data_IF_884700259181
#
_entry.id   IF_884700259181
#
_cell.length_a   1.000
_cell.length_b   1.000
_cell.length_c   1.000
_cell.angle_alpha   90.00
_cell.angle_beta   90.00
_cell.angle_gamma   90.00
#
_symmetry.space_group_name_H-M   'P 1'
#
loop_
_entity.id
_entity.type
_entity.pdbx_description
1 polymer ?
#
# COMPACT_ATOMS: atom_id res chain seq x y z
N UNK A 1 19.89 33.07 10.75
CA UNK A 1 20.07 34.22 10.10
C UNK A 1 21.34 33.18 9.10
N UNK A 2 21.01 33.53 7.47
CA UNK A 2 22.35 33.57 6.49
C UNK A 2 21.12 33.53 5.30
N UNK A 3 21.07 34.24 4.89
CA UNK A 3 20.07 34.39 2.88
C UNK A 3 21.04 33.61 2.06
N UNK A 4 21.37 32.34 1.49
CA UNK A 4 21.70 32.24 0.03
C UNK A 4 20.85 32.53 -0.44
N UNK A 5 21.74 33.42 -1.07
CA UNK A 5 21.66 34.35 -2.71
C UNK A 5 21.69 33.48 -3.87
N UNK A 6 20.19 33.52 -4.47
CA UNK A 6 20.44 33.01 -5.76
C UNK A 6 21.11 33.90 -6.57
N UNK A 7 21.99 33.71 -7.51
CA UNK A 7 22.36 34.19 -8.94
C UNK A 7 21.76 33.79 -10.14
N UNK A 8 20.77 34.32 -10.29
CA UNK A 8 20.11 34.27 -11.66
C UNK A 8 20.62 34.52 -12.88
N UNK A 9 21.01 33.97 -13.89
CA UNK A 9 21.71 34.68 -15.09
C UNK A 9 19.98 34.29 -16.26
N UNK A 10 19.55 35.52 -16.47
CA UNK A 10 18.65 35.97 -17.27
C UNK A 10 19.48 35.89 -18.68
N UNK A 11 18.88 34.85 -19.54
CA UNK A 11 19.72 35.12 -21.12
C UNK A 11 17.94 35.35 -21.62
N UNK A 12 18.14 36.68 -22.18
CA UNK A 12 16.96 37.25 -23.35
C UNK A 12 17.19 36.28 -24.97
N UNK A 13 16.34 35.74 -25.05
CA UNK A 13 16.03 35.24 -26.38
C UNK A 13 15.18 36.40 -27.12
N UNK A 14 15.37 37.25 -27.81
CA UNK A 14 14.25 38.17 -28.70
C UNK A 14 14.13 37.16 -29.71
N UNK A 15 12.67 36.92 -30.14
CA UNK A 15 12.01 36.43 -30.78
C UNK A 15 11.18 37.42 -31.93
N UNK A 16 11.69 37.66 -33.33
CA UNK A 16 10.94 38.26 -33.83
C UNK A 16 9.74 37.49 -35.00
N UNK A 17 8.58 37.63 -34.68
CA UNK A 17 7.78 37.62 -35.30
C UNK A 17 7.81 37.48 -36.98
N UNK A 18 7.87 36.80 -37.56
CA UNK A 18 7.23 36.85 -39.55
C UNK A 18 6.42 36.09 -39.53
N UNK A 19 5.17 36.23 -40.21
CA UNK A 19 3.79 35.46 -40.14
C UNK A 19 4.23 35.22 -41.81
N UNK A 20 4.40 33.78 -42.00
CA UNK A 20 3.60 33.79 -43.82
C UNK A 20 3.14 32.82 -43.47
N UNK A 21 1.76 32.47 -44.32
CA UNK A 21 1.20 31.32 -43.97
C UNK A 21 1.42 30.14 -45.36
N UNK A 22 1.67 28.71 -44.68
CA UNK A 22 1.00 27.63 -45.61
C UNK A 22 0.30 26.73 -44.56
N UNK A 23 -1.00 26.78 -45.32
CA UNK A 23 -2.05 25.78 -45.30
C UNK A 23 -1.36 24.00 -45.24
N UNK A 24 -0.67 23.75 -44.11
CA UNK A 24 -0.54 22.43 -43.83
C UNK A 24 -1.63 21.55 -43.53
N UNK A 25 -1.71 20.22 -44.85
CA UNK A 25 -2.57 19.56 -44.06
C UNK A 25 -2.45 18.85 -43.06
N UNK A 26 -3.51 18.70 -42.19
CA UNK A 26 -3.59 18.17 -40.68
C UNK A 26 -3.51 16.85 -40.81
N UNK A 27 -2.31 16.12 -41.80
CA UNK A 27 -2.79 14.67 -40.93
C UNK A 27 -2.59 14.24 -39.59
N UNK A 28 -3.78 14.25 -38.93
CA UNK A 28 -3.77 13.69 -37.55
C UNK A 28 -3.07 12.47 -37.36
N UNK A 29 -1.69 12.12 -37.25
CA UNK A 29 -0.64 11.47 -36.51
C UNK A 29 -1.52 11.02 -35.57
N UNK A 30 -2.18 9.62 -35.63
CA UNK A 30 -2.30 9.14 -33.91
C UNK A 30 -1.16 8.74 -33.67
N UNK A 31 -0.87 9.66 -32.87
CA UNK A 31 0.25 9.53 -31.80
C UNK A 31 0.37 7.75 -31.00
N UNK A 32 0.30 6.82 -31.39
CA UNK A 32 0.49 5.79 -31.06
C UNK A 32 1.14 5.10 -29.49
N UNK A 33 0.09 5.78 -28.53
CA UNK A 33 0.33 5.36 -27.17
C UNK A 33 1.04 4.55 -26.80
N UNK A 34 2.72 4.95 -26.59
CA UNK A 34 3.59 4.19 -26.36
C UNK A 34 2.95 2.76 -25.39
N UNK A 35 3.26 1.48 -25.51
CA UNK A 35 2.81 0.48 -24.43
C UNK A 35 3.31 0.77 -23.42
N UNK A 36 2.11 0.70 -22.45
CA UNK A 36 2.35 0.29 -21.22
C UNK A 36 3.38 -0.06 -20.63
N UNK A 37 4.21 0.23 -19.69
CA UNK A 37 5.06 -0.59 -18.96
C UNK A 37 4.55 -2.04 -18.55
N UNK A 38 5.20 -3.23 -18.86
CA UNK A 38 4.50 -4.26 -18.71
C UNK A 38 4.01 -4.36 -17.12
N UNK A 39 3.32 -5.80 -17.16
CA UNK A 39 3.27 -6.39 -15.48
C UNK A 39 1.95 -4.82 -14.53
N UNK A 40 2.43 -5.06 -13.05
CA UNK A 40 1.49 -4.41 -12.32
C UNK A 40 1.70 -3.67 -11.09
N UNK A 41 1.31 -2.57 -11.09
CA UNK A 41 1.32 -1.62 -9.79
C UNK A 41 0.82 -1.88 -8.69
N UNK A 42 0.83 -2.32 -7.68
CA UNK A 42 0.57 -2.38 -6.15
C UNK A 42 0.94 -1.13 -5.47
N UNK A 43 -0.15 -0.06 -5.13
CA UNK A 43 -0.12 0.58 -4.22
C UNK A 43 -0.77 1.13 -3.30
N UNK A 44 -0.78 1.88 -2.16
CA UNK A 44 -1.93 2.35 -1.29
C UNK A 44 -2.53 3.36 -1.88
N UNK A 45 -3.57 3.91 -1.60
CA UNK A 45 -4.70 4.92 -1.69
C UNK A 45 -6.16 5.05 -1.18
N UNK A 46 -5.88 5.90 -0.15
CA UNK A 46 -7.75 6.00 0.72
C UNK A 46 -7.40 5.00 1.45
N UNK A 47 -6.00 4.60 2.12
CA UNK A 47 -5.57 3.94 3.27
C UNK A 47 -5.95 2.25 2.78
N UNK A 48 -6.16 1.94 1.58
CA UNK A 48 -6.09 0.54 1.39
C UNK A 48 -5.71 -0.02 0.27
N UNK A 49 -5.29 -1.10 -0.03
CA UNK A 49 -4.18 -1.35 -1.26
C UNK A 49 -5.45 -1.68 -2.51
N UNK A 50 -4.76 -1.26 -4.13
CA UNK A 50 -4.96 -1.00 -5.07
C UNK A 50 -4.21 -1.60 -5.91
N UNK A 51 -4.54 -1.74 -7.51
CA UNK A 51 -3.24 -2.13 -8.07
C UNK A 51 -4.33 -1.48 -9.70
N UNK A 52 -2.93 -1.21 -10.20
CA UNK A 52 -3.20 -0.86 -11.66
C UNK A 52 -2.21 -1.27 -12.88
N UNK A 53 -2.05 -0.95 -14.06
CA UNK A 53 -1.22 -1.36 -15.16
C UNK A 53 -0.45 -0.46 -14.77
N UNK A 54 0.99 -0.73 -15.55
CA UNK A 54 1.84 0.24 -15.54
C UNK A 54 1.83 1.69 -15.77
N UNK A 55 0.95 2.32 -16.71
CA UNK A 55 0.44 3.92 -16.82
C UNK A 55 -0.43 4.31 -15.96
N UNK A 56 -0.44 3.59 -14.87
CA UNK A 56 -1.97 4.05 -13.52
C UNK A 56 -3.36 3.83 -14.19
N UNK A 57 -3.24 3.52 -15.61
CA UNK A 57 -5.15 3.15 -16.11
C UNK A 57 -5.47 1.56 -15.27
N UNK A 58 -6.31 1.51 -15.27
CA UNK A 58 -7.22 -0.01 -14.75
C UNK A 58 -7.09 0.02 -13.15
N UNK A 59 -6.86 1.12 -12.91
CA UNK A 59 -7.32 1.36 -11.07
C UNK A 59 -7.94 0.32 -10.42
N UNK A 60 -7.98 -0.76 -9.59
CA UNK A 60 -8.55 -1.30 -8.68
C UNK A 60 -8.69 -1.68 -7.19
N UNK A 61 -9.30 -0.90 -6.57
CA UNK A 61 -9.26 -1.41 -4.98
C UNK A 61 -9.37 -3.23 -5.15
N UNK A 62 -8.02 -3.32 -4.41
CA UNK A 62 -8.24 -5.00 -4.03
C UNK A 62 -8.62 -5.04 -2.65
N UNK A 63 -8.20 -4.44 -1.46
CA UNK A 63 -8.54 -4.32 -0.59
C UNK A 63 -9.85 -3.60 0.08
N UNK A 64 -10.77 -3.80 1.10
CA UNK A 64 -12.29 -3.69 0.70
C UNK A 64 -12.77 -3.03 2.39
N UNK A 65 -11.79 -3.63 3.29
CA UNK A 65 -11.91 -3.79 4.66
C UNK A 65 -12.21 -2.60 5.44
N UNK A 66 -12.47 -1.27 4.95
CA UNK A 66 -13.06 0.39 5.44
C UNK A 66 -12.62 0.40 6.85
N UNK A 67 -10.71 0.70 7.28
CA UNK A 67 -10.51 0.22 8.62
C UNK A 67 -9.80 1.38 8.66
N UNK A 68 -9.90 2.03 10.15
CA UNK A 68 -9.71 3.51 10.52
C UNK A 68 -8.00 2.82 10.22
N UNK A 69 -7.21 1.92 10.35
CA UNK A 69 -5.98 1.78 10.57
C UNK A 69 -5.64 1.54 8.21
N UNK A 70 -4.84 2.57 8.39
CA UNK A 70 -4.17 2.20 6.97
C UNK A 70 -3.36 1.48 6.61
N UNK A 71 -3.40 0.92 5.67
CA UNK A 71 -2.28 -0.13 4.67
C UNK A 71 -1.28 0.53 4.37
N UNK A 72 0.12 -0.20 4.54
CA UNK A 72 1.07 0.24 4.02
C UNK A 72 1.89 -0.98 3.20
N UNK A 73 3.49 -0.57 2.79
CA UNK A 73 4.53 -1.43 2.39
C UNK A 73 3.70 -2.55 1.11
N UNK A 74 2.84 -2.22 0.35
CA UNK A 74 2.50 -3.19 -0.22
C UNK A 74 3.70 -3.51 -1.47
N UNK A 75 3.69 -4.84 -1.75
CA UNK A 75 4.50 -6.21 -2.44
C UNK A 75 3.54 -6.84 -2.93
N UNK A 76 4.07 -7.27 -4.01
CA UNK A 76 3.58 -8.34 -4.94
C UNK A 76 4.72 -9.49 -5.67
N UNK A 77 4.50 -10.57 -5.10
CA UNK A 77 5.14 -12.11 -5.68
C UNK A 77 4.79 -12.40 -6.78
N UNK A 78 5.44 -13.02 -7.89
CA UNK A 78 5.64 -13.43 -9.04
C UNK A 78 4.16 -14.67 -9.30
N UNK A 79 3.83 -14.76 -8.27
CA UNK A 79 2.42 -15.69 -8.62
C UNK A 79 1.34 -14.81 -8.37
N UNK A 80 1.46 -13.42 -8.00
CA UNK A 80 0.37 -12.24 -8.02
C UNK A 80 -0.42 -12.88 -6.43
N UNK A 81 0.57 -12.98 -5.70
CA UNK A 81 0.38 -12.68 -4.48
C UNK A 81 0.88 -11.62 -3.63
N UNK A 82 -0.36 -10.26 -3.53
CA UNK A 82 0.26 -9.11 -2.60
C UNK A 82 0.49 -9.02 -1.11
N UNK A 83 1.62 -8.78 -0.70
CA UNK A 83 1.80 -8.71 0.88
C UNK A 83 1.80 -7.35 1.01
N UNK A 84 1.08 -6.55 2.27
CA UNK A 84 1.03 -5.36 2.27
C UNK A 84 0.94 -5.37 4.23
N UNK A 85 1.68 -4.68 4.76
CA UNK A 85 1.26 -4.72 6.26
C UNK A 85 -0.01 -3.46 6.61
N UNK A 86 -0.64 -3.41 7.77
CA UNK A 86 -1.48 -3.21 8.48
C UNK A 86 -1.26 -3.23 10.23
N UNK A 87 -1.20 -1.52 10.12
CA UNK A 87 -0.65 -1.80 11.66
C UNK A 87 1.03 -2.49 11.28
N UNK A 88 1.32 -3.99 12.67
CA UNK A 88 1.94 -4.76 12.57
C UNK A 88 1.80 -6.23 12.56
N UNK A 89 -0.09 -6.12 11.30
CA UNK A 89 -0.50 -7.54 10.68
C UNK A 89 0.50 -7.54 9.26
N UNK A 90 1.35 -8.12 9.23
CA UNK A 90 1.44 -8.95 7.82
C UNK A 90 0.34 -9.26 7.01
N UNK A 91 -0.44 -8.78 5.92
CA UNK A 91 -1.44 -9.15 5.36
C UNK A 91 -1.03 -9.43 3.76
N UNK A 92 -1.41 -10.92 3.59
CA UNK A 92 -1.46 -11.55 2.51
C UNK A 92 -2.96 -11.53 1.48
N UNK A 93 -2.99 -11.37 0.47
CA UNK A 93 -4.29 -11.35 -0.64
C UNK A 93 -3.89 -11.46 -1.97
N UNK A 94 -4.95 -12.30 -2.62
CA UNK A 94 -5.03 -11.99 -4.27
C UNK A 94 -5.72 -11.12 -5.03
N UNK A 95 -4.81 -10.91 -5.92
CA UNK A 95 -5.50 -9.27 -6.30
C UNK A 95 -6.80 -9.46 -6.85
N UNK A 96 -7.62 -10.46 -6.50
CA UNK A 96 -9.21 -10.20 -6.21
C UNK A 96 -9.94 -9.60 -4.33
N UNK A 97 -8.92 -9.35 -3.98
CA UNK A 97 -8.81 -8.94 -2.70
C UNK A 97 -9.33 -10.28 -1.44
N UNK A 98 -9.01 -11.37 -1.69
CA UNK A 98 -9.39 -12.69 -1.25
C UNK A 98 -7.66 -12.95 -0.07
N UNK A 99 -8.38 -12.54 1.36
CA UNK A 99 -7.32 -12.90 2.15
C UNK A 99 -6.76 -14.66 2.30
N UNK A 100 -5.60 -14.37 2.45
CA UNK A 100 -5.12 -15.58 2.72
C UNK A 100 -4.08 -15.76 3.39
N UNK A 101 -3.66 -14.97 4.40
CA UNK A 101 -3.31 -15.09 6.24
C UNK A 101 -2.88 -14.02 6.23
N UNK A 102 -3.48 -13.72 7.49
CA UNK A 102 -2.66 -12.63 8.86
C UNK A 102 -1.80 -12.98 9.67
N UNK A 103 -0.57 -12.39 10.18
CA UNK A 103 -0.40 -12.83 11.60
C UNK A 103 0.44 -11.18 11.95
N UNK A 104 1.03 -11.27 12.91
CA UNK A 104 1.26 -10.31 13.90
C UNK A 104 3.10 -10.37 13.60
N UNK A 105 3.85 -9.25 13.49
CA UNK A 105 5.38 -9.57 13.40
C UNK A 105 6.21 -9.43 14.49
N UNK A 106 5.85 -9.50 15.69
CA UNK A 106 5.94 -9.64 16.59
C UNK A 106 6.94 -7.90 17.24
N UNK A 107 7.39 -8.43 18.31
CA UNK A 107 8.84 -7.14 18.85
C UNK A 107 10.34 -7.85 18.60
N UNK A 108 11.02 -6.61 17.81
CA UNK A 108 12.48 -7.12 17.38
C UNK A 108 12.84 -7.05 19.08
N UNK A 109 12.86 -5.91 19.44
CA UNK A 109 14.06 -5.49 21.07
C UNK A 109 12.93 -6.31 22.31
N UNK A 110 13.22 -7.24 23.01
CA UNK A 110 12.66 -7.36 24.53
C UNK A 110 12.07 -5.70 25.43
N UNK A 111 10.79 -6.11 25.63
CA UNK A 111 10.22 -5.64 26.29
C UNK A 111 10.68 -3.44 27.24
N UNK A 112 12.06 -4.52 28.00
CA UNK A 112 13.27 -4.13 28.75
C UNK A 112 13.62 -2.80 28.35
N UNK A 113 13.76 -3.01 26.93
CA UNK A 113 15.24 -2.05 26.17
C UNK A 113 14.39 -1.34 25.08
N UNK A 114 13.05 -1.30 25.00
CA UNK A 114 12.37 -0.74 23.71
C UNK A 114 10.95 -0.46 24.33
N UNK A 115 11.02 0.96 23.97
CA UNK A 115 9.64 1.91 23.83
C UNK A 115 8.74 1.31 22.50
N UNK A 116 7.74 2.00 22.74
CA UNK A 116 6.64 0.83 21.21
C UNK A 116 7.27 0.83 20.09
N UNK A 117 7.42 -0.38 19.39
CA UNK A 117 8.02 -0.99 17.98
C UNK A 117 6.89 -0.82 17.18
N UNK A 118 7.13 -0.23 15.95
CA UNK A 118 6.62 -0.25 14.70
C UNK A 118 7.62 -1.72 13.40
N UNK A 119 6.57 -2.24 12.97
CA UNK A 119 6.74 -2.23 11.59
C UNK A 119 6.88 -1.39 10.07
N UNK A 120 7.74 -0.94 9.74
CA UNK A 120 7.81 0.11 8.97
C UNK A 120 7.70 0.04 7.42
N UNK A 121 8.40 -1.51 6.97
CA UNK A 121 8.34 -2.10 5.62
C UNK A 121 8.46 -3.40 5.32
N UNK A 122 7.74 -4.46 4.07
CA UNK A 122 7.39 -5.72 3.93
C UNK A 122 7.27 -5.63 2.79
N UNK A 123 8.03 -6.50 2.67
CA UNK A 123 8.57 -6.89 1.54
C UNK A 123 8.63 -8.49 0.92
N UNK A 124 7.79 -9.29 -0.12
CA UNK A 124 7.30 -10.42 -0.33
C UNK A 124 8.90 -10.94 -1.50
N UNK A 125 9.02 -12.26 -0.91
CA UNK A 125 10.17 -12.48 -2.45
C UNK A 125 9.57 -13.17 -3.39
N UNK A 126 9.83 -12.88 -4.65
CA UNK A 126 9.68 -13.43 -5.79
C UNK A 126 8.49 -14.30 -5.83
N UNK A 127 9.09 -15.98 -5.37
CA UNK A 127 8.21 -16.81 -5.11
C UNK A 127 7.09 -16.83 -4.21
N UNK A 128 6.79 -15.67 -3.21
CA UNK A 128 5.75 -15.61 -2.39
C UNK A 128 6.30 -16.66 -1.41
N UNK A 129 7.21 -17.26 -1.23
CA UNK A 129 7.51 -18.13 0.07
C UNK A 129 8.21 -17.59 1.32
N UNK A 130 8.67 -16.67 0.77
CA UNK A 130 9.17 -15.61 2.50
C UNK A 130 8.98 -14.51 2.41
N UNK A 131 9.05 -13.24 3.48
CA UNK A 131 8.85 -12.01 3.87
C UNK A 131 10.03 -11.67 4.42
N UNK A 132 10.65 -10.36 3.83
CA UNK A 132 11.12 -9.55 4.62
C UNK A 132 10.61 -8.61 5.35
N UNK A 133 10.51 -8.34 6.81
CA UNK A 133 10.43 -6.96 7.11
C UNK A 133 11.47 -6.30 8.01
N UNK A 134 11.14 -4.47 8.34
CA UNK A 134 12.07 -3.80 8.79
C UNK A 134 11.18 -3.17 9.93
N UNK A 135 11.77 -3.17 11.16
CA UNK A 135 11.13 -2.77 12.90
C UNK A 135 12.13 -1.41 13.57
N UNK A 136 10.99 -0.66 13.43
CA UNK A 136 11.73 0.41 14.47
C UNK A 136 11.51 0.65 15.59
N UNK A 137 12.02 0.95 16.96
CA UNK A 137 12.09 0.98 18.14
C UNK A 137 12.03 2.63 18.42
N UNK A 138 11.43 3.07 19.18
CA UNK A 138 11.53 4.09 20.15
C UNK A 138 11.97 3.95 21.20
N UNK A 139 13.16 4.64 21.35
CA UNK A 139 14.37 4.73 22.43
C UNK A 139 14.41 6.46 22.95
N UNK A 140 13.48 6.36 24.39
CA UNK A 140 13.51 7.90 24.59
C UNK A 140 12.96 8.56 24.19
N UNK A 141 13.20 9.45 23.33
CA UNK A 141 12.88 10.35 22.22
C UNK A 141 13.05 10.57 20.49
N UNK A 142 14.23 9.26 20.46
CA UNK A 142 14.44 8.95 18.68
C UNK A 142 13.68 7.67 18.72
N UNK A 143 13.16 7.58 17.07
CA UNK A 143 13.19 6.41 16.75
C UNK A 143 14.50 6.03 16.10
N UNK A 144 15.09 4.51 16.46
CA UNK A 144 15.99 4.24 15.68
C UNK A 144 15.45 2.59 15.02
N UNK A 145 15.89 2.04 13.82
CA UNK A 145 15.89 1.27 12.67
C UNK A 145 16.32 0.09 13.51
N UNK A 146 15.72 -1.00 14.36
CA UNK A 146 15.98 -1.78 14.89
C UNK A 146 16.40 -2.85 14.38
N UNK A 147 16.15 -3.03 13.38
CA UNK A 147 16.89 -4.19 12.23
C UNK A 147 15.91 -4.93 11.40
N UNK A 148 15.86 -5.92 10.85
CA UNK A 148 15.17 -6.24 9.97
C UNK A 148 15.33 -7.79 10.44
N UNK A 149 14.27 -8.58 9.76
CA UNK A 149 13.63 -10.05 9.73
C UNK A 149 13.19 -10.61 8.72
N UNK A 150 13.45 -12.25 8.73
CA UNK A 150 12.66 -12.89 7.44
C UNK A 150 11.86 -14.15 8.03
N UNK A 151 10.77 -14.20 7.62
CA UNK A 151 9.74 -15.37 7.85
C UNK A 151 9.44 -16.02 6.37
N UNK A 152 8.59 -17.07 7.05
CA UNK A 152 7.43 -17.46 6.06
C UNK A 152 6.51 -16.33 6.11
N UNK A 153 5.78 -16.34 4.32
CA UNK A 153 5.12 -14.96 3.94
C UNK A 153 3.85 -15.59 4.37
N UNK A 154 3.44 -16.94 5.05
CA UNK A 154 1.89 -17.00 5.59
C UNK A 154 1.89 -17.01 6.82
N UNK A 155 2.86 -16.73 7.76
CA UNK A 155 3.16 -17.30 9.19
C UNK A 155 4.54 -16.45 9.94
N UNK A 156 4.44 -16.38 10.74
CA UNK A 156 5.59 -16.27 11.65
C UNK A 156 6.32 -17.17 11.62
N UNK A 157 7.73 -17.32 11.16
CA UNK A 157 8.33 -18.60 11.48
C UNK A 157 9.50 -17.92 12.17
N UNK A 158 10.42 -17.90 13.13
CA UNK A 158 11.39 -17.66 13.48
C UNK A 158 12.54 -18.17 12.32
N UNK A 159 12.86 -16.98 11.48
CA UNK A 159 13.94 -17.86 10.37
C UNK A 159 15.50 -17.94 10.31
N UNK A 160 15.77 -17.96 12.34
CA UNK A 160 16.98 -18.34 12.87
C UNK A 160 17.59 -17.34 12.90
N UNK A 161 18.10 -17.19 14.17
CA UNK A 161 18.92 -16.12 15.05
C UNK A 161 19.39 -14.80 14.77
N UNK A 162 19.02 -14.25 13.15
CA UNK A 162 19.83 -13.76 12.39
C UNK A 162 19.01 -12.16 12.24
N UNK A 163 18.35 -11.58 13.52
CA UNK A 163 18.33 -10.18 13.68
C UNK A 163 20.17 -9.37 13.29
N UNK A 164 19.19 -8.64 11.98
CA UNK A 164 20.60 -7.70 10.83
C UNK A 164 20.14 -6.29 11.75
N UNK A 165 20.88 -5.89 13.20
CA UNK A 165 20.38 -4.78 13.93
C UNK A 165 20.69 -4.00 12.96
N UNK A 166 20.33 -2.80 13.12
CA UNK A 166 20.53 -1.45 12.28
C UNK A 166 20.20 -1.13 10.83
N UNK A 167 19.98 -2.93 10.24
CA UNK A 167 19.63 -2.53 9.07
C UNK A 167 18.05 -2.67 8.64
N UNK A 168 17.44 -1.91 7.49
CA UNK A 168 16.50 -1.98 7.13
C UNK A 168 16.13 -1.88 5.87
N UNK A 169 14.83 -1.78 5.00
CA UNK A 169 14.23 -1.60 3.91
C UNK A 169 14.81 -2.81 2.84
N UNK A 170 14.63 -3.96 3.44
CA UNK A 170 15.49 -4.92 2.78
C UNK A 170 14.19 -5.95 1.44
N UNK A 171 14.62 -5.20 0.08
CA UNK A 171 14.35 -5.64 -1.26
C UNK A 171 14.92 -7.00 -1.76
N UNK A 172 13.46 -8.12 -2.47
CA UNK A 172 14.26 -9.63 -3.15
C UNK A 172 15.05 -8.83 -4.21
N UNK A 173 15.97 -9.65 -4.25
CA UNK A 173 16.64 -9.74 -5.64
C UNK A 173 16.66 -10.97 -6.10
N UNK A 174 16.24 -12.21 -5.37
CA UNK A 174 16.12 -13.24 -5.28
C UNK A 174 15.35 -14.18 -4.22
N UNK A 175 14.86 -15.35 -4.68
CA UNK A 175 14.51 -16.17 -3.76
C UNK A 175 14.99 -16.24 -1.64
N UNK A 176 15.95 -16.16 -2.13
CA UNK A 176 16.90 -15.86 -1.33
C UNK A 176 18.20 -15.00 -1.09
N UNK A 177 18.09 -14.07 -1.58
CA UNK A 177 18.89 -12.76 -1.26
C UNK A 177 18.03 -11.28 -1.40
N UNK A 178 18.72 -10.65 -0.30
CA UNK A 178 18.43 -8.86 -0.69
C UNK A 178 19.11 -8.08 -0.60
N UNK A 179 18.71 -6.87 -1.13
CA UNK A 179 19.35 -5.86 -1.02
C UNK A 179 18.73 -5.14 0.33
N UNK A 180 19.76 -4.45 0.96
CA UNK A 180 19.04 -3.85 2.45
C UNK A 180 20.02 -2.75 2.57
N UNK A 181 19.39 -1.80 3.36
CA UNK A 181 20.68 -0.79 3.43
C UNK A 181 20.86 -0.53 5.05
N UNK A 182 22.02 -0.23 5.56
CA UNK A 182 22.58 0.14 7.21
C UNK A 182 22.59 1.64 6.96
N UNK A 183 22.10 2.85 7.69
CA UNK A 183 22.46 4.50 7.71
C UNK A 183 22.86 4.77 5.89
N UNK A 184 24.16 5.44 5.79
CA UNK A 184 24.74 5.74 4.59
C UNK A 184 25.26 4.40 3.45
N UNK A 185 25.47 3.20 4.00
CA UNK A 185 25.91 2.05 3.44
C UNK A 185 24.94 0.73 2.78
N UNK A 186 24.83 0.66 0.93
CA UNK A 186 24.28 -0.42 1.04
C UNK A 186 24.80 -1.97 0.91
N UNK A 187 23.95 -3.08 1.23
CA UNK A 187 24.32 -4.39 1.43
C UNK A 187 23.67 -5.08 0.74
N UNK A 188 24.19 -6.38 0.31
CA UNK A 188 23.81 -7.69 -0.09
C UNK A 188 23.59 -8.64 0.95
N UNK A 189 22.54 -9.67 0.90
CA UNK A 189 22.38 -10.22 2.14
C UNK A 189 21.48 -11.32 1.52
N UNK A 190 21.99 -12.97 1.76
CA UNK A 190 21.92 -13.95 1.58
C UNK A 190 20.94 -14.32 2.64
N UNK A 191 19.91 -14.71 2.98
CA UNK A 191 18.94 -15.15 4.07
C UNK A 191 19.40 -16.51 4.41
N UNK A 192 19.97 -16.26 6.06
CA UNK A 192 20.74 -17.75 6.02
C UNK A 192 21.92 -17.48 6.50
N UNK A 193 22.48 -16.71 6.03
CA UNK A 193 24.08 -15.64 6.14
C UNK A 193 23.96 -15.04 7.72
N UNK A 194 25.28 -15.07 8.24
CA UNK A 194 25.43 -14.95 9.55
C UNK A 194 25.68 -13.34 9.62
N UNK A 195 26.12 -12.80 8.40
CA UNK A 195 26.17 -11.41 8.43
C UNK A 195 25.69 -10.53 6.74
N UNK A 196 25.18 -9.12 6.76
CA UNK A 196 25.42 -9.11 5.11
C UNK A 196 26.85 -8.58 4.71
N UNK A 197 27.06 -8.64 3.81
CA UNK A 197 27.98 -7.82 2.82
C UNK A 197 28.26 -6.91 2.39
N UNK A 198 28.77 -5.88 2.59
CA UNK A 198 28.68 -4.42 2.43
C UNK A 198 28.93 -4.93 0.58
N UNK A 199 28.32 -3.74 -0.30
CA UNK A 199 28.51 -3.93 -1.36
C UNK A 199 29.17 -2.19 -1.83
N UNK A 200 28.32 -1.32 -1.46
CA UNK A 200 29.16 0.00 -1.11
C UNK A 200 28.53 1.08 -0.29
N UNK A 201 29.80 1.79 0.09
CA UNK A 201 29.08 3.23 1.29
C UNK A 201 28.64 4.64 0.06
N UNK A 202 27.83 5.32 0.46
CA UNK A 202 27.84 6.86 -0.11
C UNK A 202 28.98 7.16 -0.40
N UNK A 203 30.20 7.11 0.71
CA UNK A 203 31.59 8.13 -0.05
C UNK A 203 32.19 7.64 -0.93
N UNK A 204 31.73 6.45 -1.57
CA UNK A 204 32.98 5.73 -2.42
C UNK A 204 32.07 5.95 -3.72
N UNK A 205 31.15 6.81 -3.82
CA UNK A 205 30.76 7.19 -4.83
C UNK A 205 30.22 9.00 -5.03
N UNK A 206 30.56 9.36 -3.85
CA UNK A 206 30.08 11.04 -3.80
C UNK A 206 31.19 11.36 -2.45
N UNK A 207 32.75 11.24 -2.26
CA UNK A 207 33.10 11.44 -1.69
C UNK A 207 33.27 12.84 -0.90
N UNK A 208 33.29 12.90 0.62
CA UNK A 208 33.47 14.29 0.69
C UNK A 208 34.41 15.10 0.76
N UNK A 209 33.94 16.70 1.49
CA UNK A 209 35.21 17.04 1.40
C UNK A 209 35.90 17.26 3.13
N UNK A 210 36.97 16.69 2.38
CA UNK A 210 37.87 16.73 3.78
C UNK A 210 38.08 18.36 4.60
N UNK A 211 37.93 19.35 3.83
CA UNK A 211 37.87 20.43 4.62
C UNK A 211 36.67 21.07 4.82
N UNK A 212 35.69 20.58 4.22
CA UNK A 212 34.25 20.64 4.73
C UNK A 212 33.84 19.81 6.28
N UNK A 213 33.86 20.01 7.30
CA UNK A 213 34.13 19.30 8.50
C UNK A 213 32.06 19.30 8.63
N UNK A 214 31.37 19.54 7.77
CA UNK A 214 29.66 19.13 7.26
C UNK A 214 29.49 18.29 6.94
N UNK A 215 30.65 17.53 5.56
CA UNK A 215 30.32 16.79 4.73
C UNK A 215 30.51 15.00 5.06
N UNK A 216 29.28 14.76 5.48
CA UNK A 216 29.50 13.79 6.11
C UNK A 216 28.73 12.84 4.98
N UNK A 217 28.61 11.05 5.40
CA UNK A 217 28.37 10.38 4.02
C UNK A 217 26.55 10.15 4.27
N UNK A 218 25.65 10.00 3.69
CA UNK A 218 24.55 10.85 3.63
C UNK A 218 23.36 9.40 3.77
N UNK A 219 22.71 9.79 3.87
CA UNK A 219 22.04 8.20 4.45
C UNK A 219 20.99 8.06 2.91
N UNK A 220 21.15 6.67 2.62
CA UNK A 220 20.48 5.75 2.02
C UNK A 220 18.88 5.02 2.45
N UNK A 221 18.21 5.04 1.71
CA UNK A 221 16.80 4.50 1.70
C UNK A 221 16.31 3.56 0.51
N UNK A 222 15.51 2.77 0.94
CA UNK A 222 14.60 2.50 -0.61
C UNK A 222 15.27 1.75 -1.70
N UNK A 223 16.20 0.80 -1.59
CA UNK A 223 17.06 0.83 -2.57
C UNK A 223 16.33 -0.56 -3.52
N UNK A 224 16.29 -0.12 -4.57
CA UNK A 224 15.46 -1.18 -6.00
C UNK A 224 16.44 -1.10 -6.97
N UNK A 225 16.43 -3.08 -6.78
CA UNK A 225 17.44 -3.03 -8.30
C UNK A 225 16.76 -3.82 -9.90
N UNK A 226 16.74 -3.14 -10.33
CA UNK A 226 16.58 -3.54 -11.82
C UNK A 226 16.16 -5.05 -12.55
N UNK A 227 15.37 -5.47 -13.05
CA UNK A 227 15.07 -6.96 -13.08
C UNK A 227 16.10 -7.40 -13.62
N UNK A 228 17.11 -6.70 -14.78
CA UNK A 228 18.05 -6.98 -15.65
C UNK A 228 19.41 -6.99 -14.30
N UNK A 229 19.52 -6.16 -13.52
CA UNK A 229 20.17 -5.87 -12.68
C UNK A 229 21.59 -5.24 -13.10
N UNK A 230 20.97 -4.12 -14.10
CA UNK A 230 21.97 -3.04 -14.95
C UNK A 230 21.72 -1.84 -13.96
N UNK A 231 20.56 -1.07 -13.62
CA UNK A 231 20.18 -0.24 -12.93
C UNK A 231 20.07 -0.47 -11.19
N UNK A 232 20.57 0.39 -10.55
CA UNK A 232 19.87 0.45 -9.13
C UNK A 232 19.62 2.07 -8.66
N UNK A 233 18.27 2.34 -7.79
CA UNK A 233 18.04 3.31 -8.01
C UNK A 233 17.91 3.52 -6.38
N UNK A 234 18.43 4.28 -5.88
CA UNK A 234 18.10 4.57 -3.94
C UNK A 234 17.87 6.15 -3.66
N UNK A 235 17.14 6.62 -2.47
CA UNK A 235 17.06 7.99 -2.03
C UNK A 235 18.42 8.09 -1.61
N UNK A 236 18.55 9.07 -1.28
CA UNK A 236 20.15 9.84 -0.59
C UNK A 236 19.51 11.08 -0.08
N UNK A 237 20.28 11.48 1.30
CA UNK A 237 20.37 12.63 1.41
C UNK A 237 19.63 12.93 3.22
N UNK A 238 19.68 14.09 3.55
CA UNK A 238 18.81 14.64 4.50
C UNK A 238 17.07 14.04 3.85
N UNK A 239 16.31 13.84 4.90
CA UNK A 239 14.81 13.49 4.40
C UNK A 239 14.06 14.17 4.40
N UNK A 240 14.38 15.75 4.91
CA UNK A 240 13.77 16.50 4.36
C UNK A 240 14.18 17.46 3.06
N UNK A 241 15.57 16.87 2.25
CA UNK A 241 15.90 16.69 1.42
C UNK A 241 16.40 16.05 0.54
N UNK A 242 15.47 15.23 0.25
CA UNK A 242 16.07 13.90 -0.32
C UNK A 242 16.08 13.96 -2.12
N UNK A 243 17.22 12.96 -2.45
CA UNK A 243 17.47 12.88 -4.06
C UNK A 243 17.51 11.52 -4.42
N UNK A 244 16.54 11.38 -5.52
CA UNK A 244 16.49 9.79 -6.34
C UNK A 244 18.13 9.96 -6.90
N UNK A 245 18.66 8.68 -6.35
CA UNK A 245 19.62 8.44 -6.92
C UNK A 245 19.57 7.06 -7.60
N UNK A 246 20.07 7.34 -9.28
CA UNK A 246 20.09 6.12 -10.24
C UNK A 246 21.38 6.06 -10.61
N UNK A 247 21.55 5.00 -10.40
CA UNK A 247 23.48 3.97 -10.53
C UNK A 247 23.24 3.16 -11.59
N UNK A 248 24.57 3.19 -12.31
CA UNK A 248 25.02 2.01 -13.40
C UNK A 248 25.04 0.80 -12.85
N UNK A 249 25.02 -0.28 -12.57
CA UNK A 249 25.22 -1.52 -12.04
C UNK A 249 25.89 -2.68 -12.99
N UNK A 250 27.63 -2.56 -12.85
CA UNK A 250 28.52 -3.94 -13.45
C UNK A 250 28.88 -5.02 -12.91
N UNK A 251 28.34 -6.05 -13.57
CA UNK A 251 28.05 -7.29 -13.08
C UNK A 251 26.81 -7.68 -12.42
N UNK A 252 26.76 -8.77 -11.30
CA UNK A 252 25.58 -9.16 -10.88
C UNK A 252 25.45 -9.08 -9.67
N UNK A 253 24.70 -8.90 -9.02
CA UNK A 253 24.03 -8.82 -7.29
C UNK A 253 23.50 -9.82 -6.80
N UNK A 254 22.72 -10.37 -8.06
CA UNK A 254 21.72 -11.41 -7.38
C UNK A 254 22.79 -12.88 -7.48
N UNK A 255 23.85 -12.65 -7.68
CA UNK A 255 25.10 -13.68 -8.05
C UNK A 255 25.94 -13.49 -6.85
N UNK A 256 26.66 -12.42 -7.18
CA UNK A 256 27.92 -11.94 -6.31
C UNK A 256 27.84 -10.64 -5.63
N UNK A 257 29.18 -10.26 -5.27
CA UNK A 257 29.15 -9.09 -5.35
C UNK A 257 29.79 -7.77 -5.86
N UNK A 258 28.99 -7.13 -6.76
CA UNK A 258 29.35 -6.75 -7.78
C UNK A 258 30.72 -5.76 -7.54
N UNK A 259 31.12 -5.12 -8.50
CA UNK A 259 31.84 -3.77 -8.60
C UNK A 259 31.26 -2.60 -7.86
N UNK A 260 31.28 -1.00 -7.23
CA UNK A 260 30.62 -0.38 -6.91
C UNK A 260 30.27 0.58 -7.76
N UNK A 261 28.61 1.12 -7.88
CA UNK A 261 28.16 1.09 -8.84
C UNK A 261 28.43 2.50 -9.76
N UNK A 262 28.03 2.86 -10.77
CA UNK A 262 28.50 4.42 -11.24
C UNK A 262 27.08 5.03 -10.72
N UNK A 263 27.56 6.01 -11.10
CA UNK A 263 26.70 7.36 -10.56
C UNK A 263 25.90 7.37 -11.95
N UNK A 264 24.81 7.78 -12.18
CA UNK A 264 24.06 7.99 -13.53
C UNK A 264 23.50 9.09 -13.68
N UNK A 265 22.39 9.58 -12.93
CA UNK A 265 21.77 10.88 -12.52
C UNK A 265 20.84 10.61 -11.52
N UNK A 266 20.60 12.32 -10.99
CA UNK A 266 20.00 12.73 -9.20
C UNK A 266 18.68 13.19 -9.88
N UNK A 267 17.52 12.47 -9.37
CA UNK A 267 16.04 13.41 -9.42
C UNK A 267 16.03 14.29 -8.30
N UNK A 268 15.83 15.32 -8.01
CA UNK A 268 15.08 16.07 -6.51
C UNK A 268 14.04 16.38 -6.36
N UNK A 269 13.18 15.92 -4.99
CA UNK A 269 12.19 16.15 -5.11
C UNK A 269 11.81 17.49 -4.51
N UNK A 270 12.77 18.48 -4.55
CA UNK A 270 12.47 19.39 -3.48
C UNK A 270 11.60 19.73 -2.33
N UNK A 271 10.96 20.77 -2.16
CA UNK A 271 10.64 20.43 -0.20
C UNK A 271 9.32 19.41 -0.09
N UNK A 272 9.58 18.47 -0.70
CA UNK A 272 8.32 17.33 -0.87
C UNK A 272 8.53 16.16 -0.39
N UNK A 273 8.09 16.19 0.83
CA UNK A 273 8.13 15.09 2.19
C UNK A 273 8.08 14.01 2.15
N UNK A 274 6.88 14.02 0.83
CA UNK A 274 6.56 12.46 0.69
C UNK A 274 7.41 11.94 -0.93
N UNK A 275 8.36 12.54 -1.36
CA UNK A 275 9.20 12.03 -2.14
C UNK A 275 10.05 10.59 -1.69
N UNK A 276 9.59 9.93 -2.35
CA UNK A 276 10.16 8.76 -1.72
C UNK A 276 9.67 7.28 -2.97
N UNK A 277 9.69 5.91 -2.47
CA UNK A 277 9.60 4.72 -2.66
C UNK A 277 9.72 4.31 -4.12
N UNK A 278 10.92 4.45 -4.93
CA UNK A 278 10.90 4.40 -5.70
C UNK A 278 10.56 2.41 -5.83
N UNK A 279 10.18 2.16 -7.69
CA UNK A 279 9.98 1.05 -7.99
C UNK A 279 9.98 1.32 -9.51
N UNK A 280 10.98 -0.20 -9.76
CA UNK A 280 11.31 -0.06 -11.65
C UNK A 280 10.82 -1.29 -12.07
N UNK A 281 10.25 -0.86 -13.64
CA UNK A 281 9.52 -1.73 -13.80
C UNK A 281 10.08 -3.13 -14.36
N UNK A 282 9.39 -4.22 -14.63
CA UNK A 282 10.24 -5.71 -15.16
C UNK A 282 10.73 -5.25 -15.98
N UNK A 283 10.63 -4.84 -17.11
CA UNK A 283 11.22 -4.47 -18.58
C UNK A 283 12.61 -3.91 -18.25
N UNK A 284 12.88 -2.94 -16.98
CA UNK A 284 13.80 -2.52 -16.56
C UNK A 284 14.02 -0.97 -17.06
N UNK A 285 13.17 -0.96 -18.00
CA UNK A 285 12.80 0.52 -18.63
C UNK A 285 12.26 1.94 -17.84
N UNK A 286 11.30 1.57 -17.22
CA UNK A 286 10.63 2.62 -16.60
C UNK A 286 10.43 2.37 -14.90
N UNK A 287 10.61 4.10 -14.71
CA UNK A 287 10.58 3.86 -13.43
C UNK A 287 9.17 5.03 -12.17
N UNK A 288 8.70 4.53 -11.44
CA UNK A 288 7.49 4.41 -10.91
C UNK A 288 7.84 5.52 -9.53
N UNK A 289 7.82 6.40 -8.80
CA UNK A 289 7.80 6.77 -7.24
C UNK A 289 6.76 7.61 -6.66
N UNK A 290 6.64 7.93 -5.26
CA UNK A 290 6.05 8.80 -4.97
C UNK A 290 5.96 10.20 -4.83
N UNK A 291 4.97 11.15 -4.95
CA UNK A 291 5.29 12.00 -4.31
C UNK A 291 4.32 12.80 -3.57
N UNK A 292 4.00 13.96 -3.20
CA UNK A 292 2.87 14.19 -2.51
C UNK A 292 1.26 14.27 -3.42
N UNK A 293 1.80 14.33 -4.24
CA UNK A 293 -0.09 14.51 -5.71
C UNK A 293 -0.19 13.20 -6.23
N UNK A 294 0.85 12.10 -5.91
CA UNK A 294 0.75 10.96 -5.74
C UNK A 294 1.69 10.42 -6.51
N UNK A 295 1.80 9.04 -7.37
CA UNK A 295 2.69 8.14 -7.95
C UNK A 295 2.67 8.68 -9.34
N UNK A 296 4.33 8.62 -10.09
CA UNK A 296 4.65 9.70 -10.67
C UNK A 296 5.68 8.49 -11.46
N UNK A 297 5.60 8.83 -13.04
CA UNK A 297 6.26 7.71 -13.90
C UNK A 297 7.10 8.47 -14.99
N UNK A 298 8.15 7.86 -14.48
CA UNK A 298 9.19 7.99 -15.74
C UNK A 298 9.25 6.79 -17.15
N UNK A 299 9.51 6.89 -17.90
CA UNK A 299 9.03 5.96 -19.38
C UNK A 299 10.74 5.32 -19.49
N UNK A 300 11.86 6.33 -19.07
CA UNK A 300 13.12 6.13 -19.76
C UNK A 300 14.04 6.07 -18.59
N UNK A 301 14.24 5.03 -17.78
CA UNK A 301 15.48 4.96 -17.04
C UNK A 301 16.84 4.77 -17.86
N UNK A 302 16.83 4.92 -18.85
CA UNK A 302 18.27 5.18 -19.92
C UNK A 302 18.37 7.19 -20.05
N UNK A 303 17.74 7.62 -19.65
CA UNK A 303 17.71 8.76 -19.79
C UNK A 303 17.76 9.91 -18.48
N UNK A 304 18.16 10.72 -18.38
CA UNK A 304 18.42 11.36 -17.05
C UNK A 304 17.42 12.62 -17.32
N UNK A 305 16.76 12.73 -18.58
CA UNK A 305 15.82 13.95 -19.00
C UNK A 305 14.51 13.58 -18.04
N UNK A 306 13.95 15.06 -17.64
CA UNK A 306 12.58 14.70 -17.41
C UNK A 306 11.78 14.68 -17.65
N UNK A 307 11.74 15.15 -19.38
CA UNK A 307 10.37 15.19 -20.20
C UNK A 307 9.33 14.64 -20.38
N UNK A 308 9.80 13.20 -19.97
CA UNK A 308 9.09 11.63 -19.89
C UNK A 308 7.91 11.79 -18.59
N UNK A 309 8.61 12.29 -17.40
CA UNK A 309 8.26 12.17 -16.50
C UNK A 309 6.61 12.90 -16.12
N UNK A 310 5.84 11.86 -15.58
CA UNK A 310 4.44 12.24 -15.61
C UNK A 310 3.23 11.61 -13.74
N UNK A 311 2.60 12.30 -13.37
CA UNK A 311 1.62 11.77 -12.48
C UNK A 311 0.76 10.51 -13.34
N UNK A 312 0.32 9.54 -12.96
CA UNK A 312 0.03 8.52 -13.45
C UNK A 312 -1.45 8.27 -12.40
N UNK A 313 -0.92 8.47 -10.92
CA UNK A 313 -1.79 8.16 -10.04
C UNK A 313 -2.49 9.19 -8.86
N UNK A 314 -3.23 10.03 -9.19
CA UNK A 314 -3.29 11.17 -7.98
C UNK A 314 -3.75 10.41 -6.74
N UNK A 315 -3.05 10.99 -5.27
CA UNK A 315 -3.72 10.85 -4.17
C UNK A 315 -2.96 9.40 -4.09
N UNK A 316 -2.02 8.84 -4.66
CA UNK A 316 -1.12 7.14 -4.27
C UNK A 316 0.24 7.66 -3.64
N UNK A 317 0.19 6.26 -3.17
CA UNK A 317 1.27 6.11 -2.34
C UNK A 317 2.79 5.03 -2.25
N UNK A 318 3.51 4.61 -1.90
CA UNK A 318 4.10 3.54 -1.64
C UNK A 318 3.94 2.62 -3.08
N UNK A 319 4.00 2.95 -4.31
CA UNK A 319 4.29 1.92 -5.85
C UNK A 319 5.47 0.77 -5.11
N UNK A 320 4.46 -0.49 -5.45
CA UNK A 320 5.41 -1.52 -6.09
C UNK A 320 5.25 -2.06 -7.08
N UNK A 321 5.78 -2.27 -8.02
CA UNK A 321 5.78 -2.65 -9.41
C UNK A 321 6.25 -4.03 -9.72
N UNK A 322 5.11 -4.94 -10.20
CA UNK A 322 5.54 -6.36 -9.78
C UNK A 322 5.80 -7.03 -11.72
N UNK A 323 6.14 -7.92 -11.55
CA UNK A 323 6.25 -8.63 -12.93
C UNK A 323 5.08 -9.48 -13.74
N UNK A 324 4.02 -9.89 -12.67
CA UNK A 324 3.14 -10.15 -12.97
C UNK A 324 1.79 -9.31 -13.92
N UNK A 325 1.31 -9.74 -15.18
CA UNK A 325 1.18 -9.32 -16.27
C UNK A 325 -0.57 -8.82 -15.05
N UNK A 326 -1.24 -7.41 -15.72
CA UNK A 326 -2.26 -6.73 -14.94
C UNK A 326 -3.30 -7.86 -16.05
N UNK A 327 -4.47 -8.24 -14.44
CA UNK A 327 -5.81 -8.96 -14.58
C UNK A 327 -6.61 -8.27 -14.21
N UNK A 328 -7.50 -7.70 -14.83
CA UNK A 328 -8.79 -7.26 -13.72
C UNK A 328 -9.40 -8.35 -13.73
N UNK A 329 -9.86 -8.54 -12.18
CA UNK A 329 -10.73 -9.18 -11.68
C UNK A 329 -11.81 -9.30 -12.33
N UNK A 330 -12.52 -10.96 -12.76
CA UNK A 330 -13.54 -10.89 -13.34
C UNK A 330 -15.14 -10.38 -12.25
N UNK A 331 -15.54 -8.79 -13.52
CA UNK A 331 -16.71 -8.74 -12.60
C UNK A 331 -17.74 -9.70 -12.42
N UNK A 332 -17.55 -10.23 -11.76
CA UNK A 332 -18.68 -11.30 -10.80
C UNK A 332 -19.88 -10.51 -10.70
N UNK A 333 -21.02 -10.24 -11.30
CA UNK A 333 -22.01 -9.09 -11.66
C UNK A 333 -22.26 -8.89 -9.79
N UNK A 334 -22.66 -7.74 -9.49
CA UNK A 334 -23.33 -7.45 -8.53
C UNK A 334 -22.71 -8.36 -6.89
N UNK A 335 -21.83 -8.70 -6.88
CA UNK A 335 -21.41 -9.20 -5.47
C UNK A 335 -20.55 -8.17 -4.61
N UNK A 336 -20.98 -7.90 -3.21
CA UNK A 336 -20.74 -7.51 -2.08
C UNK A 336 -19.10 -8.08 -1.94
N UNK A 337 -17.98 -7.56 -1.76
CA UNK A 337 -16.69 -7.83 -0.33
C UNK A 337 -16.74 -9.99 -0.04
N UNK A 338 -15.70 -9.94 -1.04
CA UNK A 338 -15.26 -11.78 -0.10
C UNK A 338 -15.51 -11.73 1.30
N UNK A 339 -16.61 -11.84 2.13
CA UNK A 339 -16.63 -12.47 3.27
C UNK A 339 -15.87 -13.73 3.44
N UNK A 340 -14.67 -13.28 4.56
CA UNK A 340 -13.64 -14.29 5.30
C UNK A 340 -15.23 -15.81 5.13
N UNK A 341 -14.46 -17.03 4.96
CA UNK A 341 -15.26 -17.85 4.94
C UNK A 341 -15.81 -18.49 5.84
N UNK A 342 -16.72 -17.57 6.62
CA UNK A 342 -17.35 -17.68 8.01
C UNK A 342 -18.44 -18.48 7.41
N UNK A 343 -18.42 -20.06 8.29
CA UNK A 343 -20.24 -20.92 8.09
C UNK A 343 -21.11 -19.37 8.53
N UNK A 344 -22.43 -20.58 8.14
CA UNK A 344 -23.89 -19.03 7.74
C UNK A 344 -24.52 -19.65 9.37
N UNK A 345 -25.67 -18.98 9.41
CA UNK A 345 -26.40 -19.40 10.68
C UNK A 345 -27.22 -20.54 10.04
N UNK A 346 -27.52 -21.72 10.88
CA UNK A 346 -28.51 -22.30 10.66
C UNK A 346 -29.88 -21.96 11.01
N UNK A 347 -30.87 -21.44 10.39
CA UNK A 347 -32.32 -20.48 10.35
C UNK A 347 -33.37 -21.32 11.39
N UNK A 348 -33.22 -21.99 12.63
CA UNK A 348 -34.43 -22.35 13.37
C UNK A 348 -35.15 -21.69 13.40
N UNK A 349 -35.54 -20.72 13.46
CA UNK A 349 -36.79 -19.77 14.19
C UNK A 349 -36.68 -18.57 13.60
N UNK A 350 -37.32 -18.16 12.78
CA UNK A 350 -37.51 -16.74 11.66
C UNK A 350 -38.15 -15.59 13.07
N UNK A 351 -37.41 -14.41 13.26
CA UNK A 351 -38.46 -13.60 13.76
C UNK A 351 -39.69 -13.14 13.35
N UNK A 352 -40.42 -12.27 13.96
CA UNK A 352 -41.99 -12.21 13.55
C UNK A 352 -42.08 -11.28 14.40
N UNK A 353 -42.80 -9.46 14.25
CA UNK A 353 -43.83 -8.52 14.60
C UNK A 353 -45.24 -8.78 15.37
N UNK A 354 -44.95 -8.68 16.40
CA UNK A 354 -46.57 -9.07 17.56
C UNK A 354 -46.44 -7.60 17.69
N UNK A 355 -48.43 -7.41 17.55
CA UNK A 355 -48.69 -6.39 18.58
C UNK A 355 -49.70 -5.56 17.40
N UNK A 356 -50.54 -4.69 17.71
CA UNK A 356 -51.64 -4.29 16.86
C UNK A 356 -51.05 -2.59 16.34
N UNK A 357 -51.48 -2.82 15.04
CA UNK A 357 -50.57 -1.79 14.34
C UNK A 357 -51.19 -0.26 14.16
N UNK A 358 -51.16 0.13 15.49
CA UNK A 358 -51.90 1.45 15.92
C UNK A 358 -51.20 2.34 16.69
N UNK A 359 -51.83 3.99 16.29
CA UNK A 359 -51.23 4.99 17.33
C UNK A 359 -50.89 4.74 18.87
N UNK A 360 -49.67 4.88 19.12
CA UNK A 360 -50.27 4.78 20.86
C UNK A 360 -49.77 3.07 21.43
N UNK A 361 -50.03 2.28 20.70
CA UNK A 361 -49.75 0.80 20.97
C UNK A 361 -48.22 0.24 20.63
N UNK A 362 -47.60 -0.89 21.17
CA UNK A 362 -46.40 -0.97 21.17
C UNK A 362 -46.43 -2.22 20.54
N UNK A 363 -45.69 -2.19 19.46
CA UNK A 363 -44.85 -3.67 18.48
C UNK A 363 -44.01 -4.66 19.45
N UNK A 364 -43.26 -5.57 18.98
CA UNK A 364 -42.58 -6.50 19.64
C UNK A 364 -41.98 -7.17 18.55
N UNK A 365 -40.75 -7.69 18.57
CA UNK A 365 -40.19 -8.38 17.66
C UNK A 365 -39.85 -9.38 18.29
N UNK A 366 -40.47 -11.11 17.96
CA UNK A 366 -39.87 -11.81 18.55
C UNK A 366 -38.53 -12.51 18.48
N UNK A 367 -37.51 -13.36 19.36
CA UNK A 367 -36.12 -13.78 19.19
C UNK A 367 -36.15 -14.64 17.94
N UNK A 368 -35.38 -14.10 17.30
CA UNK A 368 -35.08 -15.45 16.37
C UNK A 368 -34.06 -16.70 17.01
N UNK A 369 -34.40 -17.57 16.47
CA UNK A 369 -33.56 -19.02 17.06
C UNK A 369 -32.76 -19.34 15.65
N UNK A 370 -31.18 -19.36 16.23
CA UNK A 370 -30.30 -19.39 15.05
C UNK A 370 -29.39 -20.57 16.11
N UNK A 371 -28.35 -21.34 14.84
CA UNK A 371 -27.19 -22.07 15.46
C UNK A 371 -26.14 -21.36 14.46
N UNK A 372 -24.79 -21.34 15.13
CA UNK A 372 -24.66 -21.55 16.89
C UNK A 372 -25.18 -19.69 17.03
N UNK A 373 -25.66 -19.84 18.51
CA UNK A 373 -25.84 -18.61 19.30
C UNK A 373 -25.25 -17.67 18.67
N UNK A 374 -26.27 -16.63 18.22
CA UNK A 374 -25.88 -15.09 17.81
C UNK A 374 -25.10 -14.37 19.16
N UNK A 375 -23.72 -13.90 19.22
CA UNK A 375 -23.40 -13.05 19.80
C UNK A 375 -23.94 -11.67 20.38
N UNK A 376 -24.53 -10.87 19.08
CA UNK A 376 -25.28 -9.82 19.15
C UNK A 376 -26.60 -9.91 18.26
N UNK A 377 -27.46 -9.04 19.08
CA UNK A 377 -28.64 -8.64 18.15
C UNK A 377 -28.60 -7.34 17.98
N UNK A 378 -28.98 -6.30 16.54
CA UNK A 378 -29.17 -4.69 16.79
C UNK A 378 -30.70 -4.93 16.13
N UNK A 379 -31.80 -3.99 16.52
CA UNK A 379 -32.59 -4.03 15.96
C UNK A 379 -32.46 -2.34 15.36
N UNK A 380 -33.23 -2.28 14.33
CA UNK A 380 -33.62 -1.05 13.49
C UNK A 380 -35.11 -0.93 12.47
N UNK A 381 -36.18 0.40 13.68
CA UNK A 381 -37.03 0.60 13.33
C UNK A 381 -37.25 1.64 11.81
N UNK A 382 -38.04 1.53 10.98
CA UNK A 382 -38.27 2.25 9.56
C UNK A 382 -39.94 2.60 9.50
N UNK A 383 -39.77 3.62 8.64
CA UNK A 383 -41.34 4.31 8.44
C UNK A 383 -41.56 4.33 6.98
N UNK A 384 -42.19 3.34 6.17
CA UNK A 384 -42.02 2.96 4.66
C UNK A 384 -40.35 2.48 4.70
N UNK A 385 -39.64 3.29 3.96
CA UNK A 385 -38.13 2.74 3.53
C UNK A 385 -37.35 4.18 4.43
N UNK A 386 -37.29 5.13 5.09
CA UNK A 386 -37.17 6.13 5.95
C UNK A 386 -36.86 5.59 7.48
N UNK A 387 -35.61 5.50 8.01
CA UNK A 387 -34.66 5.25 9.15
C UNK A 387 -35.59 6.25 10.15
N UNK A 388 -35.78 5.32 11.34
CA UNK A 388 -36.67 6.08 12.49
C UNK A 388 -35.87 6.15 13.04
N UNK A 389 -35.04 7.52 13.66
CA UNK A 389 -33.88 7.90 14.45
C UNK A 389 -34.11 7.29 15.92
N UNK A 390 -33.48 6.78 16.63
CA UNK A 390 -33.39 6.37 17.65
C UNK A 390 -34.31 4.84 18.22
N UNK A 391 -34.87 4.06 17.09
CA UNK A 391 -35.74 3.08 17.16
C UNK A 391 -34.86 1.87 17.01
N UNK A 392 -34.20 1.67 18.12
CA UNK A 392 -33.10 0.60 17.71
C UNK A 392 -33.69 -0.89 18.74
N UNK A 393 -34.78 -0.50 20.00
CA UNK A 393 -35.11 -1.80 20.77
C UNK A 393 -35.76 -2.69 19.80
N UNK A 394 -36.15 -3.86 20.48
CA UNK A 394 -36.84 -4.95 20.11
C UNK A 394 -38.13 -4.40 20.25
N UNK A 395 -39.29 -3.44 20.99
CA UNK A 395 -40.27 -3.29 21.41
C UNK A 395 -39.95 -1.54 20.43
N UNK A 396 -41.01 -1.53 19.97
CA UNK A 396 -41.56 0.20 19.39
C UNK A 396 -42.88 0.62 19.54
N UNK A 397 -43.02 1.73 20.55
CA UNK A 397 -44.10 2.26 20.68
C UNK A 397 -44.60 3.14 19.15
N UNK A 398 -45.87 2.86 18.76
CA UNK A 398 -46.00 3.69 17.16
C UNK A 398 -46.40 4.94 17.21
N UNK A 399 -45.74 5.93 16.88
CA UNK A 399 -45.95 7.22 17.15
C UNK A 399 -47.03 7.55 15.84
N UNK A 400 -47.49 9.20 16.48
CA UNK A 400 -48.60 9.70 15.41
C UNK A 400 -47.81 10.16 14.40
N UNK A 401 -46.19 10.38 14.27
CA UNK A 401 -45.92 10.24 12.71
C UNK A 401 -46.13 8.58 11.77
N UNK A 402 -46.26 8.00 12.71
CA UNK A 402 -46.00 7.00 11.52
C UNK A 402 -47.76 6.19 10.95
N UNK A 403 -48.60 7.24 11.13
CA UNK A 403 -50.44 7.18 10.72
C UNK A 403 -50.52 6.92 9.39
N UNK A 404 -50.93 5.98 8.91
CA UNK A 404 -51.24 5.93 7.33
C UNK A 404 -49.92 5.50 6.38
N UNK A 405 -48.74 5.32 7.65
CA UNK A 405 -47.44 4.24 6.64
C UNK A 405 -47.35 2.85 7.30
N UNK A 406 -46.50 2.26 5.94
CA UNK A 406 -45.96 0.99 6.53
C UNK A 406 -44.73 0.93 7.17
N UNK A 407 -44.66 0.05 8.63
CA UNK A 407 -43.54 0.14 9.11
C UNK A 407 -42.84 -1.21 8.86
N UNK A 408 -41.62 -1.20 8.98
CA UNK A 408 -40.84 -2.19 8.98
C UNK A 408 -39.61 -2.54 10.02
N UNK A 409 -39.07 -3.78 10.46
CA UNK A 409 -37.93 -3.96 11.45
C UNK A 409 -36.46 -4.27 10.45
N UNK A 410 -35.46 -3.61 10.48
CA UNK A 410 -34.11 -4.65 10.08
C UNK A 410 -33.59 -5.30 12.00
N UNK A 411 -33.54 -6.26 11.56
CA UNK A 411 -32.98 -7.32 12.61
C UNK A 411 -31.48 -7.94 12.26
N UNK A 412 -30.61 -7.46 13.30
CA UNK A 412 -29.34 -7.68 12.55
C UNK A 412 -28.89 -8.81 13.54
N UNK A 413 -28.23 -10.03 13.19
CA UNK A 413 -27.40 -10.82 13.90
C UNK A 413 -25.98 -11.08 13.55
N UNK A 414 -25.22 -11.08 14.09
CA UNK A 414 -23.74 -11.09 14.38
C UNK A 414 -23.17 -12.32 15.70
N UNK A 415 -22.12 -13.00 14.81
CA UNK A 415 -21.51 -13.87 15.47
C UNK A 415 -19.93 -14.20 15.49
N UNK A 416 -19.06 -14.41 16.36
CA UNK A 416 -17.62 -13.71 16.14
C UNK A 416 -17.34 -14.59 14.81
N UNK A 417 -18.00 -16.34 14.45
CA UNK A 417 -17.50 -17.26 13.44
C UNK A 417 -18.20 -17.05 12.64
N UNK A 418 -19.35 -16.78 12.59
CA UNK A 418 -20.33 -16.92 11.60
C UNK A 418 -20.66 -15.43 10.68
N UNK A 419 -20.96 -15.69 9.22
CA UNK A 419 -21.76 -14.62 8.59
C UNK A 419 -23.22 -13.79 9.51
N UNK A 420 -22.75 -12.55 9.29
CA UNK A 420 -23.66 -11.42 9.84
C UNK A 420 -25.10 -11.92 9.01
N UNK A 421 -26.37 -12.16 10.03
CA UNK A 421 -27.56 -12.68 8.89
C UNK A 421 -28.61 -11.46 9.31
N UNK A 422 -29.00 -10.60 8.47
CA UNK A 422 -30.19 -9.78 8.06
C UNK A 422 -31.24 -10.52 8.06
N UNK A 423 -32.63 -10.10 9.20
CA UNK A 423 -33.86 -10.38 8.75
C UNK A 423 -34.53 -8.97 8.24
N UNK A 424 -35.30 -9.10 7.36
CA UNK A 424 -36.43 -7.45 7.34
C UNK A 424 -37.63 -8.22 7.33
N UNK A 425 -38.36 -7.60 8.51
CA UNK A 425 -39.85 -8.26 8.63
C UNK A 425 -40.58 -6.60 8.77
N UNK A 426 -41.32 -6.79 6.83
CA UNK A 426 -42.29 -6.02 6.79
C UNK A 426 -43.46 -6.12 7.72
N UNK A 427 -44.00 -5.65 8.08
CA UNK A 427 -45.58 -5.43 8.38
C UNK A 427 -46.74 -4.60 7.59
N UNK A 428 -47.69 -5.95 7.44
CA UNK A 428 -48.34 -6.07 6.54
C UNK A 428 -48.98 -4.84 6.63
N UNK A 429 -50.23 -4.37 7.68
CA UNK A 429 -51.36 -3.43 7.44
C UNK A 429 -50.45 -2.03 7.94
N UNK A 430 -51.29 -0.94 7.04
CA UNK A 430 -50.67 0.47 7.67
C UNK A 430 -50.92 0.54 8.84
N UNK A 431 -50.64 2.01 10.01
CA UNK A 431 -50.49 1.80 10.47
C UNK A 431 -52.16 3.01 11.05
N UNK A 432 -53.33 2.12 11.63
CA UNK A 432 -54.92 2.95 12.23
C UNK A 432 -54.17 4.34 12.68
#
# INVERSE_FOLDING_TARGET
>A
MKRYARRTIAVLVSAALAATGMLAATTSATVAQAAAAPGTLVYIKNNEVWMAKGDGTGQIQVSRDGNITRYTSPSMSDDGVITALKGREIVRMKTDGTILSKWDTGTLLPASESGIQHTISAHVSPNGKKVAYSQSAILSNWSVTAGTRFSASHQYSNGGPQLLHGYGDAKWITDSRVIIKNYSSIYLHNVGASAATEWFNDEDIFPGDPDDWLHFPQEQWDPELSADGKALVTMRGPVEDPNMIVYTVTGNARTAIPAKPAFKCAFNGGEDEEFGSPTIAPNSTALAWQMKEGIWLKNNLNSCATTDVKLIIPGASEPSWSKVAYKAPKKNGSNSSPKANKKKFKVVKKPKVKGTVKVGKKLKVTKAKLKPKPAKIKYQWFRGKKKIKGATKAKYKVKKADKGKKLRVKVTVTHKKTAKKVFTIKIKKKVR
#
